data_IF_602600856765
#
_entry.id   IF_602600856765
#
_cell.length_a   1.000
_cell.length_b   1.000
_cell.length_c   1.000
_cell.angle_alpha   90.00
_cell.angle_beta   90.00
_cell.angle_gamma   90.00
#
_symmetry.space_group_name_H-M   'P 1'
#
loop_
_entity.id
_entity.type
_entity.pdbx_description
1 polymer ?
#
# COMPACT_ATOMS: atom_id res chain seq x y z
N UNK A 1 -5.39 9.16 -16.45
CA UNK A 1 -3.86 9.25 -16.82
C UNK A 1 -3.53 9.54 -14.98
N UNK A 2 -3.05 9.03 -13.96
CA UNK A 2 -2.91 9.25 -13.01
C UNK A 2 -1.55 10.25 -12.41
N UNK A 3 -1.25 11.00 -11.92
CA UNK A 3 -0.68 11.26 -10.91
C UNK A 3 0.47 10.19 -10.32
N UNK A 4 1.44 10.30 -9.95
CA UNK A 4 2.65 9.39 -9.45
C UNK A 4 2.45 9.81 -7.76
N UNK A 5 2.72 9.52 -6.84
CA UNK A 5 2.80 9.17 -5.37
C UNK A 5 3.03 8.86 -4.45
N UNK A 6 4.24 9.32 -3.66
CA UNK A 6 5.41 9.21 -2.86
C UNK A 6 5.05 9.79 -1.57
N UNK A 7 4.67 8.97 -0.50
CA UNK A 7 4.51 7.67 -0.42
C UNK A 7 3.18 7.35 -1.10
N UNK A 8 3.33 5.86 -1.96
CA UNK A 8 2.26 5.48 -2.79
C UNK A 8 0.72 5.32 -2.67
N UNK A 9 0.36 4.28 -1.29
CA UNK A 9 -0.56 3.75 -1.25
C UNK A 9 -1.39 4.34 0.38
N UNK A 10 0.00 4.33 1.23
CA UNK A 10 -0.09 4.93 2.83
C UNK A 10 0.57 6.44 2.96
N UNK A 11 0.20 6.77 3.95
CA UNK A 11 0.71 8.00 5.27
C UNK A 11 0.73 7.56 6.07
N UNK A 12 2.03 7.59 7.02
CA UNK A 12 2.25 6.96 8.15
C UNK A 12 2.56 7.99 9.33
N UNK A 13 2.19 8.19 10.78
CA UNK A 13 2.37 9.06 11.35
C UNK A 13 2.81 7.76 12.95
N UNK A 14 3.80 8.75 12.78
CA UNK A 14 4.70 8.31 14.38
C UNK A 14 3.95 7.88 15.61
N UNK A 15 3.92 6.92 16.21
CA UNK A 15 3.82 7.16 17.98
C UNK A 15 4.99 8.24 18.32
N UNK A 16 4.94 9.09 19.65
CA UNK A 16 3.71 9.35 20.02
C UNK A 16 2.55 10.21 19.18
N UNK A 17 1.25 9.80 19.08
CA UNK A 17 0.35 10.49 18.86
C UNK A 17 -0.43 12.25 19.54
N UNK A 18 -0.29 11.84 20.96
CA UNK A 18 0.02 13.06 21.20
C UNK A 18 0.78 14.04 21.12
N UNK A 19 1.84 14.33 20.35
CA UNK A 19 2.72 15.03 19.69
C UNK A 19 2.11 16.56 18.88
N UNK A 20 2.33 17.84 19.14
CA UNK A 20 1.68 18.52 17.97
C UNK A 20 2.54 18.87 17.19
N UNK A 21 3.50 18.37 16.19
CA UNK A 21 4.23 18.42 15.57
C UNK A 21 4.54 17.37 14.66
N UNK A 22 3.74 16.68 14.13
CA UNK A 22 3.60 15.41 13.56
C UNK A 22 2.88 15.83 12.43
N UNK A 23 4.17 15.45 11.39
CA UNK A 23 3.24 16.36 10.16
C UNK A 23 4.46 14.62 8.98
N UNK A 24 3.52 14.98 7.90
CA UNK A 24 4.34 14.00 6.90
C UNK A 24 3.93 14.64 5.50
N UNK A 25 5.01 14.80 4.41
CA UNK A 25 4.74 15.24 3.04
C UNK A 25 4.31 14.26 2.25
N UNK A 26 3.45 14.21 1.61
CA UNK A 26 2.74 13.71 0.18
C UNK A 26 3.15 14.64 -1.06
N UNK A 27 4.22 13.53 -1.44
CA UNK A 27 4.40 13.96 -2.98
C UNK A 27 3.68 13.77 -4.47
N UNK A 28 2.90 14.51 -5.09
CA UNK A 28 2.31 14.26 -6.39
C UNK A 28 3.36 14.86 -7.36
N UNK A 29 3.88 14.21 -8.14
CA UNK A 29 4.79 14.04 -9.14
C UNK A 29 3.57 14.03 -10.35
N UNK A 30 3.40 15.28 -11.65
CA UNK A 30 3.21 14.89 -12.76
C UNK A 30 4.06 14.40 -13.77
N UNK A 31 3.97 13.04 -14.54
CA UNK A 31 4.83 12.17 -15.78
C UNK A 31 4.40 12.89 -16.57
N UNK A 32 2.97 13.80 -16.97
CA UNK A 32 2.76 14.09 -18.59
C UNK A 32 3.55 15.44 -18.94
N UNK A 33 4.51 15.55 -19.99
CA UNK A 33 4.74 16.65 -20.60
C UNK A 33 4.01 17.49 -21.91
N UNK A 34 3.08 17.60 -21.51
CA UNK A 34 1.69 18.11 -22.51
C UNK A 34 0.60 19.03 -21.51
N UNK A 35 0.47 17.97 -20.82
CA UNK A 35 -0.85 19.06 -19.62
C UNK A 35 -0.53 19.23 -18.15
N UNK A 36 -0.87 20.04 -17.66
CA UNK A 36 -1.11 20.36 -16.29
C UNK A 36 -2.14 19.27 -15.66
N UNK A 37 -2.05 19.29 -14.39
CA UNK A 37 -3.08 18.60 -14.00
C UNK A 37 -3.56 19.13 -12.54
N UNK A 38 -4.73 18.95 -12.37
CA UNK A 38 -5.80 19.79 -11.11
C UNK A 38 -5.79 18.79 -10.20
N UNK A 39 -5.28 18.84 -8.86
CA UNK A 39 -5.75 17.91 -8.20
C UNK A 39 -6.80 18.62 -6.73
N UNK A 40 -7.06 18.06 -6.18
CA UNK A 40 -8.35 18.48 -4.77
C UNK A 40 -8.02 17.28 -3.45
N UNK A 41 -8.02 17.19 -2.61
CA UNK A 41 -7.33 16.44 -1.22
C UNK A 41 -8.78 16.31 -0.49
N UNK A 42 -8.99 15.19 -0.59
CA UNK A 42 -10.38 14.75 0.29
C UNK A 42 -10.16 13.91 1.42
N UNK A 43 -10.77 13.94 2.91
CA UNK A 43 -10.70 12.83 3.85
C UNK A 43 -11.49 12.52 4.55
N UNK A 44 -11.58 11.76 5.30
CA UNK A 44 -12.51 11.44 6.05
C UNK A 44 -12.69 11.65 7.55
N UNK A 45 -11.72 12.33 7.57
CA UNK A 45 -11.07 12.85 8.74
C UNK A 45 -10.59 14.48 9.00
N UNK A 46 -11.62 15.11 8.63
CA UNK A 46 -11.14 16.65 8.14
C UNK A 46 -10.75 17.44 9.54
N UNK A 47 -11.51 16.83 10.77
CA UNK A 47 -10.75 17.36 11.59
C UNK A 47 -9.79 16.68 12.48
N UNK A 48 -9.03 15.85 12.21
CA UNK A 48 -7.29 15.21 12.54
C UNK A 48 -6.68 15.54 11.79
N UNK A 49 -7.01 16.27 10.68
CA UNK A 49 -5.69 16.36 9.88
C UNK A 49 -5.70 17.72 8.73
N UNK A 50 -4.93 18.77 8.82
CA UNK A 50 -4.31 20.14 8.02
C UNK A 50 -3.50 20.16 6.78
N UNK A 51 -4.19 20.02 5.49
CA UNK A 51 -3.83 19.38 4.03
C UNK A 51 -3.42 20.67 3.91
N UNK A 52 -2.40 20.86 3.13
CA UNK A 52 -1.45 22.08 2.67
C UNK A 52 -0.80 21.81 1.58
N UNK A 53 -1.00 22.36 0.05
CA UNK A 53 -2.46 22.76 -0.08
C UNK A 53 -3.59 21.47 -0.42
N UNK A 54 -4.68 22.08 -0.11
CA UNK A 54 -5.67 21.09 -0.28
C UNK A 54 -6.34 21.02 -1.91
N UNK A 55 -5.86 21.57 -2.53
CA UNK A 55 -5.51 21.67 -3.68
C UNK A 55 -5.23 22.82 -4.54
N UNK A 56 -4.57 22.12 -5.77
CA UNK A 56 -4.31 23.46 -6.86
C UNK A 56 -4.13 22.24 -8.28
N UNK A 57 -2.85 22.83 -8.71
CA UNK A 57 -2.57 22.57 -10.36
C UNK A 57 -0.79 22.18 -9.99
N UNK A 58 -0.56 21.03 -10.62
CA UNK A 58 0.71 20.33 -10.74
C UNK A 58 0.96 20.84 -12.17
N UNK A 59 2.08 21.29 -12.81
CA UNK A 59 2.53 21.69 -13.89
C UNK A 59 3.29 20.29 -14.42
N UNK A 60 3.11 20.53 -16.00
CA UNK A 60 4.16 19.46 -16.77
C UNK A 60 5.10 19.11 -16.15
N UNK A 61 5.51 17.76 -16.01
CA UNK A 61 6.98 17.38 -15.64
C UNK A 61 7.25 17.78 -14.15
N UNK A 62 6.54 18.17 -13.86
CA UNK A 62 6.47 19.17 -11.82
C UNK A 62 6.21 18.38 -11.25
N UNK A 63 6.47 18.59 -9.92
CA UNK A 63 5.50 18.07 -8.60
C UNK A 63 5.35 19.35 -7.35
N UNK A 64 4.49 18.61 -6.84
CA UNK A 64 4.24 19.27 -5.49
C UNK A 64 3.98 18.36 -4.60
N UNK A 65 4.60 19.41 -3.08
CA UNK A 65 4.83 18.85 -1.82
C UNK A 65 3.43 18.96 -1.01
N UNK A 66 2.57 18.08 -0.90
CA UNK A 66 1.66 18.68 0.09
C UNK A 66 1.72 18.30 1.37
N UNK A 67 2.18 19.06 2.51
CA UNK A 67 1.71 18.80 3.70
C UNK A 67 0.73 18.08 4.84
N UNK A 68 0.60 17.12 5.22
CA UNK A 68 -0.48 17.02 5.44
C UNK A 68 0.42 16.74 7.24
N UNK A 69 -0.11 17.72 8.36
CA UNK A 69 -0.29 18.09 9.60
C UNK A 69 -1.32 16.84 10.39
N UNK A 70 -1.37 16.12 11.06
CA UNK A 70 -2.19 15.34 12.18
C UNK A 70 -2.21 16.28 13.45
N UNK A 71 -3.40 16.74 13.79
CA UNK A 71 -3.29 17.67 15.61
C UNK A 71 -3.52 16.23 16.36
N UNK A 72 -2.63 17.01 17.44
CA UNK A 72 -2.62 15.84 18.82
C UNK A 72 -3.63 15.08 19.16
N UNK A 73 -3.38 14.12 19.84
CA UNK A 73 -4.57 13.04 20.45
C UNK A 73 -4.38 13.64 21.86
N UNK A 74 -6.01 13.85 22.91
CA UNK A 74 -5.81 13.52 24.23
C UNK A 74 -5.43 12.62 24.84
N UNK A 75 -5.90 11.44 24.38
CA UNK A 75 -5.75 9.67 24.36
C UNK A 75 -5.72 9.31 22.68
N UNK A 76 -4.58 8.29 22.72
CA UNK A 76 -4.08 7.56 21.43
C UNK A 76 -5.43 6.19 20.88
N UNK A 77 -5.81 6.77 19.88
CA UNK A 77 -6.42 5.39 19.42
C UNK A 77 -5.65 3.76 19.23
N UNK A 78 -6.45 3.27 19.13
CA UNK A 78 -5.53 1.87 19.13
C UNK A 78 -5.17 1.49 17.63
N UNK A 79 -6.56 2.05 17.24
CA UNK A 79 -6.06 1.50 15.31
C UNK A 79 -6.47 2.58 14.47
N UNK A 80 -6.13 2.87 13.17
CA UNK A 80 -6.67 4.10 12.34
C UNK A 80 -7.11 3.27 10.99
N UNK A 81 -8.29 4.38 10.72
CA UNK A 81 -9.47 4.02 9.43
C UNK A 81 -9.11 5.22 8.08
N UNK A 82 -8.63 5.86 9.12
CA UNK A 82 -8.32 7.15 7.95
C UNK A 82 -7.89 6.79 6.62
N UNK A 83 -8.42 7.49 5.91
CA UNK A 83 -7.96 7.81 4.35
C UNK A 83 -7.97 9.25 3.97
N UNK A 84 -7.19 9.56 2.72
CA UNK A 84 -6.84 10.33 1.88
C UNK A 84 -7.24 10.23 0.34
N UNK A 85 -8.17 10.74 -0.24
CA UNK A 85 -8.74 10.52 -1.34
C UNK A 85 -7.74 11.50 -2.05
N UNK A 86 -7.04 11.64 -3.11
CA UNK A 86 -6.12 12.86 -4.25
C UNK A 86 -7.25 12.20 -5.65
N UNK A 87 -8.14 13.42 -6.08
CA UNK A 87 -9.23 13.63 -7.15
C UNK A 87 -7.74 14.51 -7.97
N UNK A 88 -7.97 13.75 -9.14
CA UNK A 88 -6.87 14.39 -10.18
C UNK A 88 -8.35 14.32 -11.35
N UNK A 89 -7.37 15.53 -12.47
CA UNK A 89 -8.06 16.18 -13.93
C UNK A 89 -6.62 16.79 -14.32
N UNK A 90 -7.00 16.29 -15.82
CA UNK A 90 -5.84 16.93 -17.00
C UNK A 90 -6.71 18.11 -17.53
N UNK A 91 -5.57 19.45 -17.00
CA UNK A 91 -6.29 20.52 -17.78
C UNK A 91 -5.80 20.48 -19.19
N UNK A 92 -7.00 21.00 -19.74
CA UNK A 92 -6.99 20.19 -21.65
C UNK A 92 -6.28 22.11 -22.14
N UNK A 93 -5.79 22.27 -23.31
CA UNK A 93 -5.63 23.42 -23.48
C UNK A 93 -6.93 24.35 -23.56
N UNK A 94 -8.07 24.03 -24.42
CA UNK A 94 -9.49 24.50 -24.47
C UNK A 94 -9.98 24.76 -22.78
N UNK A 95 -9.56 24.28 -21.51
CA UNK A 95 -9.63 24.24 -20.44
C UNK A 95 -9.20 25.38 -19.58
N UNK A 96 -7.76 25.80 -19.99
CA UNK A 96 -6.47 26.75 -19.35
C UNK A 96 -6.79 27.98 -18.81
N UNK A 97 -8.28 28.42 -19.25
CA UNK A 97 -8.99 29.48 -19.20
C UNK A 97 -10.40 29.44 -18.15
N UNK A 98 -10.75 28.17 -18.13
CA UNK A 98 -11.46 27.96 -17.04
C UNK A 98 -11.33 27.98 -15.54
N UNK A 99 -11.86 28.66 -14.95
CA UNK A 99 -11.75 28.86 -13.82
C UNK A 99 -11.69 27.59 -12.60
N UNK A 100 -10.41 27.02 -11.80
CA UNK A 100 -10.07 26.44 -11.06
C UNK A 100 -11.29 25.56 -10.12
N UNK A 101 -12.63 26.30 -10.09
CA UNK A 101 -13.42 25.66 -9.16
C UNK A 101 -14.78 25.56 -10.35
N UNK A 102 -14.97 25.83 -11.42
CA UNK A 102 -15.71 25.08 -12.78
C UNK A 102 -15.05 23.48 -13.06
N UNK A 103 -13.62 23.71 -13.51
CA UNK A 103 -12.96 22.42 -13.81
C UNK A 103 -13.58 20.81 -13.68
N UNK A 104 -13.93 21.02 -12.61
CA UNK A 104 -15.01 20.06 -11.91
C UNK A 104 -15.99 19.26 -12.21
N UNK A 105 -16.62 20.59 -12.65
CA UNK A 105 -18.51 20.82 -12.84
C UNK A 105 -18.44 20.27 -14.30
N UNK A 106 -17.65 20.54 -15.15
CA UNK A 106 -17.32 20.13 -16.56
C UNK A 106 -16.38 19.36 -17.50
N UNK A 107 -15.96 18.57 -16.31
CA UNK A 107 -15.20 17.42 -16.26
C UNK A 107 -16.03 15.88 -16.63
N UNK A 108 -15.75 15.55 -16.99
CA UNK A 108 -16.77 14.04 -17.50
C UNK A 108 -16.18 12.93 -16.46
N UNK A 109 -17.11 11.94 -15.90
CA UNK A 109 -16.31 11.19 -14.97
C UNK A 109 -15.43 10.54 -15.21
N UNK A 110 -15.17 10.33 -16.51
CA UNK A 110 -13.74 9.33 -17.00
C UNK A 110 -12.84 10.36 -17.12
N UNK A 111 -12.46 11.72 -17.41
CA UNK A 111 -11.57 12.46 -16.76
C UNK A 111 -10.99 12.72 -15.87
N UNK A 112 -11.82 12.11 -14.89
CA UNK A 112 -11.39 12.57 -13.01
C UNK A 112 -10.61 11.07 -12.71
N UNK A 113 -9.68 11.00 -12.58
CA UNK A 113 -9.01 9.83 -11.83
C UNK A 113 -9.05 10.23 -10.70
N UNK A 114 -9.01 8.99 -9.79
CA UNK A 114 -8.43 8.93 -7.95
C UNK A 114 -8.14 8.38 -7.52
N UNK A 115 -7.10 8.77 -6.03
CA UNK A 115 -5.92 7.47 -5.63
C UNK A 115 -6.48 7.82 -4.36
N UNK A 116 -6.48 6.67 -3.53
CA UNK A 116 -6.58 6.98 -2.05
C UNK A 116 -5.28 6.42 -1.42
N UNK A 117 -4.81 7.13 -0.39
CA UNK A 117 -3.98 6.66 0.70
C UNK A 117 -4.31 5.96 2.19
N UNK A 118 -4.20 5.33 2.69
CA UNK A 118 -4.45 5.07 3.69
C UNK A 118 -4.15 5.55 4.95
N UNK A 119 -4.28 5.85 6.07
CA UNK A 119 -3.45 6.63 7.28
C UNK A 119 -3.32 5.17 7.93
N UNK A 120 -1.69 5.18 8.88
CA UNK A 120 -1.36 3.88 9.21
C UNK A 120 -0.16 4.91 10.67
N UNK A 121 -0.35 3.84 11.46
CA UNK A 121 0.21 4.58 13.42
C UNK A 121 0.83 3.94 13.30
N UNK A 122 2.33 4.21 13.21
CA UNK A 122 3.38 3.77 13.45
C UNK A 122 3.85 3.62 15.09
N UNK A 123 4.75 2.53 15.56
CA UNK A 123 5.34 2.61 17.03
C UNK A 123 6.30 3.32 17.17
N UNK A 124 6.91 3.92 17.84
CA UNK A 124 8.10 4.85 18.00
C UNK A 124 8.99 4.47 17.72
N UNK A 125 9.33 3.51 17.25
CA UNK A 125 11.07 2.65 16.89
C UNK A 125 10.73 2.09 15.48
N UNK A 126 10.02 2.52 14.44
CA UNK A 126 9.44 2.24 13.65
C UNK A 126 10.09 3.67 12.18
N UNK A 127 10.84 3.56 11.63
CA UNK A 127 11.33 5.01 10.60
C UNK A 127 10.11 5.02 9.41
N UNK A 128 9.88 5.75 9.13
CA UNK A 128 9.17 6.11 8.48
C UNK A 128 9.52 5.71 6.86
N UNK A 129 10.74 5.87 6.48
CA UNK A 129 11.08 5.21 5.34
C UNK A 129 10.80 3.93 5.01
N UNK A 130 11.52 3.43 6.14
CA UNK A 130 11.47 2.04 6.45
C UNK A 130 9.56 1.02 5.48
N UNK A 131 8.90 1.95 6.08
CA UNK A 131 7.47 1.31 5.67
C UNK A 131 7.54 1.91 4.13
N UNK A 132 7.90 2.46 3.41
CA UNK A 132 7.84 2.76 1.89
C UNK A 132 8.50 2.54 0.95
N UNK A 133 9.74 1.20 1.69
CA UNK A 133 9.97 0.21 0.70
C UNK A 133 9.34 -1.27 0.17
N UNK A 134 8.27 -1.11 1.89
CA UNK A 134 7.72 -2.72 1.41
C UNK A 134 6.50 -2.66 0.18
N UNK A 135 6.49 -2.10 -0.76
CA UNK A 135 5.99 -2.12 -1.73
C UNK A 135 6.71 -2.40 -3.39
N UNK A 136 7.79 -2.43 -3.32
CA UNK A 136 8.73 -2.81 -4.24
C UNK A 136 9.13 -4.19 -4.50
N UNK A 137 9.28 -5.11 -3.79
CA UNK A 137 9.05 -6.43 -3.66
C UNK A 137 7.86 -7.06 -3.67
N UNK A 138 6.74 -7.28 -4.87
CA UNK A 138 6.15 -8.65 -4.41
C UNK A 138 6.93 -9.97 -4.72
N UNK A 139 7.78 -10.09 -5.30
CA UNK A 139 8.85 -11.30 -5.17
C UNK A 139 9.60 -11.64 -4.14
N UNK A 140 9.91 -11.69 -2.80
CA UNK A 140 11.08 -12.49 -1.68
C UNK A 140 10.15 -11.62 -0.77
N UNK A 141 8.97 -12.99 -0.52
CA UNK A 141 8.96 -13.31 0.84
C UNK A 141 9.50 -14.78 1.08
N UNK A 142 10.54 -15.02 0.76
CA UNK A 142 10.79 -16.17 0.80
C UNK A 142 12.22 -16.60 2.17
N UNK A 143 10.91 -16.94 3.02
CA UNK A 143 11.96 -17.83 4.29
C UNK A 143 13.10 -17.91 4.26
N UNK A 144 13.76 -17.46 5.31
CA UNK A 144 14.82 -17.60 5.79
C UNK A 144 15.02 -18.59 7.30
N UNK A 145 14.59 -20.12 6.72
CA UNK A 145 14.65 -21.29 7.78
C UNK A 145 16.03 -21.13 7.96
N UNK A 146 16.69 -21.85 9.45
CA UNK A 146 17.85 -22.32 9.24
C UNK A 146 18.31 -20.96 10.61
N UNK A 147 18.94 -20.51 11.73
CA UNK A 147 19.67 -22.02 12.65
C UNK A 147 19.27 -22.05 13.92
N UNK A 148 18.99 -23.54 14.17
CA UNK A 148 19.13 -24.10 15.30
C UNK A 148 20.24 -25.18 14.70
N UNK A 149 20.87 -26.26 16.21
CA UNK A 149 21.70 -26.97 16.33
C UNK A 149 23.22 -26.68 16.65
N UNK A 150 23.97 -27.12 17.57
CA UNK A 150 24.30 -27.36 18.82
C UNK A 150 25.66 -27.04 19.67
N UNK A 151 26.08 -27.61 20.86
CA UNK A 151 26.55 -26.61 22.01
C UNK A 151 28.37 -27.20 21.61
N UNK A 152 29.66 -26.57 22.21
CA UNK A 152 30.14 -27.26 23.29
C UNK A 152 30.26 -26.84 24.66
N UNK A 153 30.62 -28.09 25.67
CA UNK A 153 30.72 -27.59 26.73
C UNK A 153 32.41 -27.12 27.14
N UNK A 154 32.49 -26.95 28.89
CA UNK A 154 33.21 -26.71 29.95
C UNK A 154 33.62 -24.97 29.59
N UNK A 155 33.95 -24.32 30.43
CA UNK A 155 34.69 -25.07 31.83
C UNK A 155 33.46 -23.90 32.85
N UNK A 156 32.80 -24.27 33.90
CA UNK A 156 32.96 -23.87 35.59
C UNK A 156 32.37 -22.64 36.01
N UNK A 157 31.75 -22.74 37.24
CA UNK A 157 30.98 -21.40 37.78
C UNK A 157 31.66 -20.49 39.38
N UNK A 158 30.60 -19.79 39.04
CA UNK A 158 30.92 -19.07 40.43
C UNK A 158 29.99 -19.37 41.11
N UNK A 159 30.61 -19.64 42.61
CA UNK A 159 29.22 -20.08 43.70
C UNK A 159 29.04 -18.85 44.30
N UNK A 160 28.58 -18.37 45.43
CA UNK A 160 27.46 -18.80 46.78
C UNK A 160 26.15 -17.72 47.14
N UNK A 161 25.42 -17.85 48.03
CA UNK A 161 24.27 -19.25 48.47
C UNK A 161 23.14 -18.61 48.46
N UNK A 162 22.40 -19.72 48.82
CA UNK A 162 21.03 -20.19 48.92
C UNK A 162 20.06 -19.57 50.45
N UNK A 163 19.14 -19.36 50.41
CA UNK A 163 18.01 -19.42 51.10
C UNK A 163 17.49 -17.78 51.02
N UNK A 164 16.21 -17.89 50.64
CA UNK A 164 14.66 -17.89 51.88
C UNK A 164 13.74 -18.66 50.66
N UNK A 165 13.01 -19.89 51.55
CA UNK A 165 11.88 -20.65 51.71
C UNK A 165 10.86 -19.45 52.01
N UNK A 166 10.11 -19.27 51.13
CA UNK A 166 8.70 -19.00 52.17
C UNK A 166 7.50 -20.15 51.47
N UNK A 167 7.01 -21.21 51.60
CA UNK A 167 5.96 -21.60 50.82
C UNK A 167 4.37 -21.05 51.32
N UNK A 168 3.63 -21.51 50.73
CA UNK A 168 2.53 -21.01 50.26
C UNK A 168 0.94 -20.79 50.70
N UNK A 169 0.27 -19.77 49.81
CA UNK A 169 -1.09 -19.62 51.13
C UNK A 169 -2.00 -19.00 49.51
N UNK A 170 -3.07 -19.55 49.08
CA UNK A 170 -4.23 -20.12 48.51
C UNK A 170 -4.98 -18.57 48.65
N UNK A 171 -5.60 -17.72 48.57
CA UNK A 171 -6.69 -17.81 47.55
C UNK A 171 -7.30 -16.02 47.04
N UNK A 172 -7.85 -16.03 46.06
CA UNK A 172 -9.24 -16.41 45.21
C UNK A 172 -9.32 -15.26 44.22
N UNK A 173 -9.60 -15.48 43.02
CA UNK A 173 -10.65 -15.26 41.92
C UNK A 173 -10.23 -13.63 41.51
N UNK A 174 -9.89 -13.23 40.39
CA UNK A 174 -10.87 -13.50 38.69
C UNK A 174 -9.95 -12.95 37.15
N UNK A 175 -10.13 -13.73 36.37
CA UNK A 175 -9.47 -13.39 35.20
C UNK A 175 -7.86 -14.00 35.24
N UNK A 176 -8.03 -15.53 34.53
CA UNK A 176 -6.57 -16.46 34.60
C UNK A 176 -7.02 -17.10 33.45
N UNK A 177 -8.19 -17.79 32.82
CA UNK A 177 -8.37 -18.63 32.22
C UNK A 177 -8.78 -18.20 30.52
N UNK A 178 -8.70 -17.41 30.28
CA UNK A 178 -8.76 -16.71 28.37
C UNK A 178 -7.27 -16.51 27.41
N UNK A 179 -6.05 -16.98 28.40
CA UNK A 179 -4.83 -16.70 28.26
C UNK A 179 -4.58 -18.04 26.52
N UNK A 180 -5.28 -19.79 27.26
CA UNK A 180 -4.58 -20.45 26.41
C UNK A 180 -6.08 -20.22 25.57
N UNK A 181 -7.02 -19.75 25.53
CA UNK A 181 -8.18 -19.71 24.49
C UNK A 181 -8.14 -18.57 23.24
N UNK A 182 -7.30 -17.60 23.85
CA UNK A 182 -7.04 -16.32 23.29
C UNK A 182 -5.30 -16.71 22.09
N UNK A 183 -4.26 -17.54 23.02
CA UNK A 183 -3.18 -18.17 22.27
C UNK A 183 -4.01 -19.51 20.79
N UNK A 184 -5.20 -19.88 21.44
CA UNK A 184 -5.92 -20.84 20.30
C UNK A 184 -6.54 -19.80 19.33
N UNK A 185 -7.18 -19.00 19.66
CA UNK A 185 -8.04 -18.22 18.22
C UNK A 185 -6.59 -17.34 17.90
N UNK A 186 -5.15 -17.15 18.44
CA UNK A 186 -4.53 -16.57 17.53
C UNK A 186 -3.81 -17.44 16.22
N UNK A 187 -3.56 -18.60 17.26
CA UNK A 187 -2.98 -19.96 15.77
C UNK A 187 -4.36 -20.06 14.93
N UNK A 188 -5.16 -20.11 15.07
CA UNK A 188 -6.24 -20.31 14.09
C UNK A 188 -6.23 -18.82 13.00
N UNK A 189 -6.65 -17.58 13.88
CA UNK A 189 -6.73 -16.47 12.98
C UNK A 189 -5.12 -16.26 12.17
N UNK A 190 -3.70 -17.02 12.58
CA UNK A 190 -2.66 -16.54 11.79
C UNK A 190 -2.57 -17.98 10.95
N UNK A 191 -3.90 -18.76 11.27
CA UNK A 191 -3.22 -20.21 10.20
C UNK A 191 -4.25 -19.62 8.87
N UNK A 192 -5.56 -19.06 9.11
CA UNK A 192 -6.95 -18.63 8.10
C UNK A 192 -5.83 -17.25 7.16
N UNK A 193 -5.18 -16.37 7.70
CA UNK A 193 -4.33 -15.34 7.27
C UNK A 193 -3.45 -15.82 6.46
N UNK A 194 -2.64 -16.94 6.67
CA UNK A 194 -1.49 -18.22 5.87
C UNK A 194 -2.46 -18.53 4.58
N UNK A 195 -3.00 -19.24 5.02
CA UNK A 195 -4.65 -19.59 3.87
C UNK A 195 -4.52 -18.56 2.56
N UNK A 196 -5.23 -17.44 2.91
CA UNK A 196 -5.60 -16.56 2.46
C UNK A 196 -4.84 -15.82 1.56
N UNK A 197 -3.10 -15.82 1.85
CA UNK A 197 -2.13 -15.49 1.09
C UNK A 197 -1.78 -16.49 0.37
N UNK A 198 -1.91 -17.29 0.61
CA UNK A 198 -1.75 -18.85 -0.35
C UNK A 198 -2.93 -18.85 -1.67
N UNK A 199 -3.97 -18.09 -1.31
CA UNK A 199 -5.34 -18.30 -2.22
C UNK A 199 -4.31 -17.15 -3.02
N UNK A 200 -4.47 -15.78 -2.04
CA UNK A 200 -3.96 -14.63 -3.53
C UNK A 200 -2.42 -15.39 -4.55
N UNK A 201 -2.18 -15.77 -4.05
CA UNK A 201 -0.72 -16.45 -4.96
C UNK A 201 -1.22 -17.36 -5.92
N UNK A 202 -1.89 -18.24 -5.34
CA UNK A 202 -2.40 -18.95 -6.51
C UNK A 202 -3.60 -18.38 -7.69
N UNK A 203 -4.41 -17.73 -7.76
CA UNK A 203 -4.99 -16.65 -7.78
C UNK A 203 -4.23 -16.07 -9.01
N UNK A 204 -3.27 -15.21 -8.80
CA UNK A 204 -2.35 -14.25 -9.11
C UNK A 204 -1.94 -15.22 -10.53
N UNK A 205 -1.09 -16.67 -10.62
CA UNK A 205 -0.78 -16.90 -10.97
C UNK A 205 -1.52 -17.51 -11.67
N UNK A 206 -2.87 -17.92 -11.69
CA UNK A 206 -3.86 -18.42 -12.61
C UNK A 206 -4.14 -17.40 -13.66
N UNK A 207 -4.58 -15.82 -13.53
CA UNK A 207 -4.43 -14.68 -13.92
C UNK A 207 -2.67 -14.82 -14.90
N UNK A 208 -1.69 -15.36 -14.10
CA UNK A 208 -0.97 -15.31 -15.49
C UNK A 208 -0.56 -16.34 -16.42
N UNK A 209 -1.01 -16.94 -15.94
CA UNK A 209 -1.33 -18.44 -16.67
C UNK A 209 -2.28 -18.51 -18.03
N UNK A 210 -3.76 -17.95 -17.36
CA UNK A 210 -4.36 -16.99 -18.29
C UNK A 210 -4.16 -16.04 -19.59
N UNK A 211 -3.81 -15.08 -18.56
CA UNK A 211 -2.94 -14.31 -19.63
C UNK A 211 -2.05 -14.57 -21.15
N UNK A 212 -1.18 -15.64 -20.70
CA UNK A 212 -0.51 -16.15 -21.36
C UNK A 212 -1.02 -16.74 -22.26
N UNK A 213 -2.53 -17.56 -21.99
CA UNK A 213 -2.99 -18.45 -23.16
C UNK A 213 -3.83 -17.70 -23.94
N UNK A 214 -4.21 -16.39 -23.43
CA UNK A 214 -5.34 -15.47 -23.87
C UNK A 214 -4.18 -14.78 -25.32
N UNK A 215 -2.62 -14.70 -25.12
CA UNK A 215 -1.95 -13.78 -25.77
C UNK A 215 -1.30 -14.78 -26.95
N UNK A 216 -1.00 -16.00 -26.51
CA UNK A 216 -0.98 -17.34 -27.68
C UNK A 216 -2.43 -17.25 -28.38
N UNK A 217 -3.44 -17.41 -27.86
CA UNK A 217 -4.49 -17.19 -28.59
C UNK A 217 -4.58 -16.27 -30.01
N UNK A 218 -4.28 -15.00 -28.98
CA UNK A 218 -4.46 -13.59 -30.32
C UNK A 218 -3.25 -13.91 -30.84
N UNK A 219 -2.09 -14.39 -30.77
CA UNK A 219 -0.95 -14.32 -31.84
C UNK A 219 -1.20 -15.35 -32.84
N UNK A 220 -1.67 -16.63 -32.55
CA UNK A 220 -2.08 -17.52 -33.52
C UNK A 220 -3.03 -17.08 -34.67
N UNK A 221 -4.41 -16.40 -33.92
CA UNK A 221 -5.50 -15.84 -34.93
C UNK A 221 -4.44 -14.35 -35.55
N UNK A 222 -3.61 -14.03 -35.02
CA UNK A 222 -3.06 -13.45 -36.03
C UNK A 222 -2.02 -13.52 -37.48
N UNK A 223 -1.11 -14.86 -36.95
CA UNK A 223 -0.68 -14.98 -38.10
C UNK A 223 -1.58 -15.79 -39.28
N UNK A 224 -2.63 -16.63 -38.59
CA UNK A 224 -3.40 -17.51 -39.78
C UNK A 224 -3.67 -16.38 -40.70
N UNK A 225 -4.60 -14.86 -40.42
CA UNK A 225 -5.06 -13.77 -41.07
C UNK A 225 -3.41 -13.38 -42.08
N UNK A 226 -2.38 -13.40 -41.30
CA UNK A 226 -1.40 -12.84 -42.30
C UNK A 226 -1.02 -14.05 -43.46
N UNK A 227 -1.10 -15.41 -43.22
CA UNK A 227 -1.19 -16.44 -43.73
C UNK A 227 -1.98 -16.21 -45.02
N UNK A 228 -3.15 -15.53 -44.89
CA UNK A 228 -4.42 -16.06 -45.86
C UNK A 228 -4.25 -14.35 -46.64
N UNK A 229 -3.95 -13.40 -45.98
CA UNK A 229 -3.44 -12.33 -47.32
C UNK A 229 -2.46 -12.68 -47.85
N UNK A 230 -1.32 -13.33 -47.64
CA UNK A 230 -0.25 -13.52 -48.12
C UNK A 230 -0.51 -14.51 -49.53
N UNK A 231 -1.42 -15.30 -49.16
CA UNK A 231 -2.37 -16.33 -49.89
C UNK A 231 -3.06 -15.76 -50.94
N UNK A 232 -3.67 -15.17 -50.99
CA UNK A 232 -4.62 -14.07 -51.52
C UNK A 232 -3.79 -13.49 -52.94
N UNK A 233 -2.92 -12.94 -51.92
CA UNK A 233 -2.16 -11.74 -53.02
C UNK A 233 -1.10 -12.73 -53.79
N UNK A 234 -0.52 -13.71 -53.49
CA UNK A 234 -0.14 -15.08 -54.86
C UNK A 234 -0.57 -14.98 -55.52
N UNK A 235 -2.17 -15.85 -54.92
CA UNK A 235 -3.11 -16.15 -55.88
C UNK A 235 -3.29 -15.35 -56.76
N UNK A 236 -3.59 -13.61 -56.96
CA UNK A 236 -4.34 -12.80 -57.59
C UNK A 236 -2.91 -13.21 -58.80
N UNK A 237 -1.89 -12.47 -57.74
CA UNK A 237 -0.37 -12.39 -58.73
C UNK A 237 -0.17 -13.42 -60.03
N UNK A 238 -0.96 -14.75 -59.69
CA UNK A 238 -0.81 -15.70 -60.86
C UNK A 238 -1.85 -15.91 -61.76
N UNK A 239 -2.29 -15.22 -61.77
CA UNK A 239 -3.62 -15.13 -62.48
C UNK A 239 -4.02 -13.55 -63.65
N UNK A 240 -3.15 -12.76 -63.27
CA UNK A 240 -2.65 -12.24 -64.22
C UNK A 240 -1.56 -12.10 -65.23
#
# INVERSE_FOLDING_TARGET
MSLLFKPKNYICFERPLTRSDIKQVLVLKNPDDRHAVAFKILTNASSRYSVRPPSGVVEKQSEVHVRVTMHPYQVEPDYCDHAFLVRSIRIREDQKEIPFNELWIDAATDDVSQHQLKCVYLAETIDPECVSDFENNEEEMFLSDYFEDEPPSHLMPREIPLANEYQPTTTTTTMTRDIPELRNKFGELSQTMLNHQQEIVDMRLQLLNKRQENETKRAIRSIVVVLLCIGFAYGLHTLL
#
